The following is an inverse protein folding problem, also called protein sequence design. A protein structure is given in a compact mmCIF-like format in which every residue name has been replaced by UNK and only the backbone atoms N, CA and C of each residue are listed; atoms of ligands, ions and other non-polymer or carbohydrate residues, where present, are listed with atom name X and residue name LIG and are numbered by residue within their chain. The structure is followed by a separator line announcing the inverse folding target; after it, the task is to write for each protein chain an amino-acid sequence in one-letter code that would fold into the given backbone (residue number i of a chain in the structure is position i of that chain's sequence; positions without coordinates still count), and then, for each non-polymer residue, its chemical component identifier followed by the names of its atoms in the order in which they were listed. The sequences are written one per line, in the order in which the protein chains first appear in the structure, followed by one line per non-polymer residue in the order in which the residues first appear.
data_IF_664073071208
#
_entry.id   IF_664073071208
#
_cell.length_a   1.000
_cell.length_b   1.000
_cell.length_c   1.000
_cell.angle_alpha   90.00
_cell.angle_beta   90.00
_cell.angle_gamma   90.00
#
_symmetry.space_group_name_H-M   'P 1'
#
loop_
_entity.id
_entity.type
_entity.pdbx_description
1 polymer ?
#
# COMPACT_ATOMS: atom_id res chain seq x y z
N UNK A 1 1.19 7.08 -2.72
CA UNK A 1 0.03 6.80 -3.56
C UNK A 1 -0.96 7.65 -3.60
N UNK A 2 -1.79 7.54 -2.31
CA UNK A 2 -2.77 7.98 -1.51
C UNK A 2 -2.34 9.78 -1.49
N UNK A 3 -1.19 10.00 -1.21
CA UNK A 3 -0.92 11.75 -1.04
C UNK A 3 -0.62 12.37 -2.86
N UNK A 4 -0.52 11.56 -3.10
CA UNK A 4 0.11 11.72 -5.03
C UNK A 4 -0.83 12.01 -5.73
N UNK A 5 -2.01 10.76 -5.38
CA UNK A 5 -3.38 11.23 -5.98
C UNK A 5 -4.02 12.34 -5.38
N UNK A 6 -3.76 12.90 -4.05
CA UNK A 6 -4.55 13.59 -3.37
C UNK A 6 -3.85 14.80 -3.45
N UNK A 7 -2.39 14.78 -3.48
CA UNK A 7 -1.83 16.21 -4.24
C UNK A 7 -2.49 16.58 -5.28
N UNK A 8 -2.73 15.70 -6.28
CA UNK A 8 -2.77 15.68 -7.73
C UNK A 8 -3.88 16.66 -7.98
N UNK A 9 -4.93 16.02 -7.23
CA UNK A 9 -6.40 16.64 -7.29
C UNK A 9 -6.42 17.50 -6.33
N UNK A 10 -5.99 18.37 -5.77
CA UNK A 10 -5.98 19.76 -4.85
C UNK A 10 -5.83 20.37 -6.08
N UNK A 11 -4.13 19.95 -6.47
CA UNK A 11 -3.58 20.80 -7.73
C UNK A 11 -4.10 21.44 -8.82
N UNK A 12 -5.05 20.02 -9.26
CA UNK A 12 -5.93 20.57 -10.49
C UNK A 12 -7.31 21.65 -10.03
N UNK A 13 -8.18 20.91 -8.80
CA UNK A 13 -8.97 21.86 -8.29
C UNK A 13 -8.49 23.38 -8.32
N UNK A 14 -7.44 23.57 -7.50
CA UNK A 14 -6.78 24.96 -7.65
C UNK A 14 -6.80 26.06 -8.84
N UNK A 15 -5.68 25.36 -9.78
CA UNK A 15 -5.87 25.65 -11.34
C UNK A 15 -6.78 26.14 -11.57
N UNK A 16 -7.96 25.22 -11.70
CA UNK A 16 -9.42 25.31 -12.28
C UNK A 16 -10.11 26.22 -11.61
N UNK A 17 -10.23 26.38 -10.34
CA UNK A 17 -11.02 27.82 -9.88
C UNK A 17 -9.99 29.31 -10.22
N UNK A 18 -8.62 28.80 -10.16
CA UNK A 18 -7.93 30.30 -10.36
C UNK A 18 -8.40 30.70 -11.90
N UNK A 19 -8.65 30.14 -12.86
CA UNK A 19 -8.91 29.85 -14.17
C UNK A 19 -10.06 30.35 -13.96
N UNK A 20 -10.88 30.29 -13.50
CA UNK A 20 -12.77 30.73 -13.38
C UNK A 20 -12.69 32.17 -12.42
N UNK A 21 -12.27 32.39 -11.44
CA UNK A 21 -11.89 33.81 -11.21
C UNK A 21 -11.48 34.96 -11.57
N UNK A 22 -10.44 34.81 -12.54
CA UNK A 22 -9.86 35.60 -13.22
C UNK A 22 -10.86 35.86 -14.13
N UNK A 23 -11.85 35.35 -14.74
CA UNK A 23 -12.87 35.47 -15.89
C UNK A 23 -14.05 35.72 -15.88
N UNK A 24 -14.68 36.42 -14.29
CA UNK A 24 -15.81 36.58 -14.24
C UNK A 24 -16.92 37.27 -14.79
N UNK A 25 -16.50 38.17 -16.17
CA UNK A 25 -17.35 38.89 -16.69
C UNK A 25 -18.08 37.82 -18.13
N UNK A 26 -17.08 36.42 -18.40
CA UNK A 26 -17.12 35.84 -19.24
C UNK A 26 -18.40 34.94 -18.73
N UNK A 27 -17.98 34.43 -17.32
CA UNK A 27 -18.83 33.41 -16.63
C UNK A 27 -20.28 33.60 -16.68
N UNK A 28 -20.57 34.88 -16.48
CA UNK A 28 -21.97 35.51 -15.92
C UNK A 28 -22.38 35.66 -17.56
N UNK A 29 -22.15 35.31 -18.41
CA UNK A 29 -22.88 35.75 -19.53
C UNK A 29 -23.62 34.59 -19.79
N UNK A 30 -25.16 34.84 -20.46
CA UNK A 30 -25.99 33.85 -21.10
C UNK A 30 -25.69 33.14 -21.70
N UNK A 31 -25.65 31.28 -21.36
CA UNK A 31 -25.55 30.51 -22.52
C UNK A 31 -26.46 30.07 -23.24
N UNK A 32 -27.75 30.32 -22.75
CA UNK A 32 -28.74 29.86 -23.16
C UNK A 32 -30.08 29.42 -22.21
N UNK A 33 -30.81 29.25 -22.85
CA UNK A 33 -32.16 28.71 -21.97
C UNK A 33 -32.14 26.92 -22.31
N UNK A 34 -32.12 26.02 -20.98
CA UNK A 34 -32.42 24.68 -21.77
C UNK A 34 -33.64 24.10 -20.78
N UNK A 35 -34.09 23.63 -21.59
CA UNK A 35 -35.46 22.91 -21.20
C UNK A 35 -35.06 21.42 -20.29
N UNK A 36 -35.63 21.96 -19.03
CA UNK A 36 -35.38 20.93 -17.98
C UNK A 36 -36.77 20.11 -17.60
N UNK A 37 -37.30 18.82 -17.49
CA UNK A 37 -38.25 18.30 -16.95
C UNK A 37 -39.32 19.39 -17.77
N UNK A 38 -39.53 20.14 -18.89
CA UNK A 38 -40.92 20.86 -19.19
C UNK A 38 -40.56 22.70 -19.01
N UNK A 39 -39.51 22.69 -18.07
CA UNK A 39 -38.91 24.17 -17.63
C UNK A 39 -38.05 24.69 -17.81
N UNK A 40 -38.10 26.08 -18.52
CA UNK A 40 -37.02 26.84 -19.07
C UNK A 40 -36.14 27.18 -18.25
N UNK A 41 -34.32 26.79 -17.95
CA UNK A 41 -34.20 27.19 -16.90
C UNK A 41 -32.86 28.11 -17.77
N UNK A 42 -32.48 29.31 -17.70
CA UNK A 42 -31.42 30.22 -17.77
C UNK A 42 -30.12 29.83 -17.04
N UNK A 43 -29.49 28.97 -18.11
CA UNK A 43 -28.01 29.01 -17.49
C UNK A 43 -27.38 29.93 -17.78
N UNK A 44 -26.29 30.41 -17.26
CA UNK A 44 -25.07 30.81 -17.55
C UNK A 44 -23.74 29.97 -18.24
N UNK A 45 -22.73 30.80 -18.62
CA UNK A 45 -21.43 30.04 -19.34
C UNK A 45 -20.98 29.18 -18.31
N UNK A 46 -21.16 29.87 -16.71
CA UNK A 46 -20.48 29.59 -15.49
C UNK A 46 -20.95 28.53 -15.00
N UNK A 47 -22.39 28.37 -15.00
CA UNK A 47 -23.13 27.19 -14.48
C UNK A 47 -22.90 26.13 -15.36
N UNK A 48 -22.71 26.34 -16.54
CA UNK A 48 -22.29 25.01 -17.69
C UNK A 48 -20.95 24.52 -17.38
N UNK A 49 -20.28 25.64 -17.16
CA UNK A 49 -18.65 25.16 -17.17
C UNK A 49 -18.91 24.15 -16.04
N UNK A 50 -19.00 24.89 -14.42
CA UNK A 50 -18.83 24.10 -12.92
C UNK A 50 -19.44 22.72 -13.27
N UNK A 51 -20.35 23.10 -14.10
CA UNK A 51 -21.71 21.33 -13.66
C UNK A 51 -20.74 20.33 -14.42
N UNK A 52 -19.96 21.16 -15.69
CA UNK A 52 -19.22 20.36 -16.55
C UNK A 52 -17.77 19.65 -15.43
N UNK A 53 -17.18 20.71 -14.85
CA UNK A 53 -16.32 20.35 -13.50
C UNK A 53 -16.50 19.60 -12.89
N UNK A 54 -17.70 19.73 -12.40
CA UNK A 54 -18.24 18.63 -11.26
C UNK A 54 -18.35 17.50 -11.67
N UNK A 55 -19.04 16.94 -12.68
CA UNK A 55 -18.59 15.63 -13.53
C UNK A 55 -17.96 15.08 -13.76
N UNK A 56 -16.69 15.93 -14.23
CA UNK A 56 -15.82 15.50 -14.75
C UNK A 56 -14.62 15.23 -13.74
N UNK A 57 -14.95 15.29 -12.11
CA UNK A 57 -14.34 15.51 -11.42
C UNK A 57 -15.12 14.09 -10.35
N UNK A 58 -16.32 13.87 -10.38
CA UNK A 58 -17.06 12.69 -10.01
C UNK A 58 -16.33 11.33 -11.25
N UNK A 59 -16.29 11.68 -11.84
CA UNK A 59 -15.99 10.79 -13.05
C UNK A 59 -14.55 10.07 -12.47
N UNK A 60 -13.76 10.98 -12.43
CA UNK A 60 -11.94 10.73 -11.46
C UNK A 60 -12.32 10.15 -10.20
N UNK A 61 -13.38 10.61 -9.37
CA UNK A 61 -12.77 9.84 -8.19
C UNK A 61 -13.11 8.58 -8.34
N UNK A 62 -14.27 8.14 -9.10
CA UNK A 62 -14.87 6.67 -9.08
C UNK A 62 -13.69 6.00 -10.08
N UNK A 63 -12.72 6.71 -11.09
CA UNK A 63 -11.92 5.55 -11.10
C UNK A 63 -10.79 5.17 -10.24
N UNK A 64 -10.34 6.85 -9.31
CA UNK A 64 -10.20 6.45 -7.95
C UNK A 64 -9.94 5.51 -7.03
N UNK A 65 -11.68 5.24 -7.16
CA UNK A 65 -12.36 3.99 -6.38
C UNK A 65 -11.73 2.72 -6.90
N UNK A 66 -12.22 2.56 -8.18
CA UNK A 66 -11.79 1.47 -9.44
C UNK A 66 -10.39 0.86 -8.66
N UNK A 67 -9.30 1.59 -9.16
CA UNK A 67 -7.81 1.15 -9.19
C UNK A 67 -7.54 1.13 -7.81
N UNK A 68 -8.32 1.98 -6.16
CA UNK A 68 -7.64 2.01 -5.27
C UNK A 68 -8.04 0.44 -4.66
N UNK A 69 -9.49 0.46 -4.94
CA UNK A 69 -10.34 -1.51 -5.00
C UNK A 69 -9.25 -2.35 -5.23
N UNK A 70 -8.69 -2.61 -5.99
CA UNK A 70 -7.32 -2.90 -7.08
C UNK A 70 -6.17 -3.26 -6.39
N UNK A 71 -6.18 -1.99 -5.89
CA UNK A 71 -4.74 -1.81 -5.01
C UNK A 71 -5.06 -2.24 -3.39
N UNK A 72 -5.87 -2.25 -3.13
CA UNK A 72 -6.09 -2.63 -1.90
C UNK A 72 -6.26 -4.15 -1.23
N UNK A 73 -6.53 -4.82 -2.36
CA UNK A 73 -6.12 -6.28 -2.66
C UNK A 73 -4.43 -6.79 -2.96
N UNK A 74 -3.73 -5.88 -3.24
CA UNK A 74 -2.47 -6.26 -3.58
C UNK A 74 -1.61 -5.82 -1.97
N UNK A 75 -2.23 -5.02 -1.45
CA UNK A 75 -1.54 -4.44 -0.12
C UNK A 75 -2.02 -5.83 0.94
N UNK A 76 -2.63 -6.55 0.78
CA UNK A 76 -3.11 -7.36 2.16
C UNK A 76 -2.51 -8.84 1.45
N UNK A 77 -2.29 -8.75 -0.14
CA UNK A 77 -1.11 -9.79 -0.47
C UNK A 77 0.19 -9.92 -0.18
N UNK A 78 0.65 -8.82 -0.25
CA UNK A 78 1.99 -8.38 -0.02
C UNK A 78 2.63 -8.18 1.26
N UNK A 79 1.76 -7.86 2.59
CA UNK A 79 1.78 -8.34 3.92
C UNK A 79 1.94 -9.95 4.18
N UNK A 80 1.14 -10.90 3.22
CA UNK A 80 1.61 -12.08 3.12
C UNK A 80 2.56 -12.58 3.02
N UNK A 81 3.06 -12.06 1.98
CA UNK A 81 4.83 -12.79 1.32
C UNK A 81 5.62 -12.27 2.20
N UNK A 82 5.69 -11.27 2.55
CA UNK A 82 6.59 -11.17 4.00
C UNK A 82 6.84 -11.68 5.10
N UNK A 83 5.73 -12.52 5.55
CA UNK A 83 5.69 -13.40 6.87
C UNK A 83 6.01 -15.01 6.15
N UNK A 84 5.80 -15.07 5.02
CA UNK A 84 6.30 -16.29 4.69
C UNK A 84 8.16 -16.15 4.42
N UNK A 85 8.75 -15.17 4.33
CA UNK A 85 10.05 -15.04 3.68
C UNK A 85 10.51 -15.06 6.06
N UNK A 86 10.26 -14.70 6.44
CA UNK A 86 10.08 -14.28 7.94
C UNK A 86 10.25 -15.30 8.19
N UNK A 87 8.97 -16.44 8.38
CA UNK A 87 9.25 -17.75 9.12
C UNK A 87 10.08 -18.15 8.23
N UNK A 88 10.89 -18.73 7.07
CA UNK A 88 11.80 -19.16 6.50
C UNK A 88 13.30 -18.72 7.13
N UNK A 89 13.45 -17.51 7.62
CA UNK A 89 14.45 -17.16 8.57
C UNK A 89 14.65 -17.46 9.28
N UNK A 90 13.40 -17.59 10.19
CA UNK A 90 12.94 -18.19 11.74
C UNK A 90 13.55 -19.55 11.84
N UNK A 91 12.77 -20.31 10.94
CA UNK A 91 13.34 -21.89 10.85
C UNK A 91 14.57 -21.88 10.84
N UNK A 92 15.52 -21.45 9.38
CA UNK A 92 16.89 -21.60 9.38
C UNK A 92 17.73 -21.43 10.55
N UNK A 93 17.01 -20.17 11.18
CA UNK A 93 17.83 -19.97 12.74
C UNK A 93 17.22 -21.38 13.80
N UNK A 94 16.17 -21.76 13.74
CA UNK A 94 16.08 -22.39 14.80
C UNK A 94 16.50 -24.06 14.40
N UNK A 95 16.91 -24.82 12.89
CA UNK A 95 17.46 -25.69 12.92
C UNK A 95 19.37 -25.13 13.44
N UNK A 96 20.08 -24.04 12.92
CA UNK A 96 21.36 -23.89 13.06
C UNK A 96 21.17 -24.13 14.61
N UNK A 97 21.02 -23.70 15.52
CA UNK A 97 20.86 -23.52 16.88
C UNK A 97 20.63 -25.06 17.46
N UNK A 98 19.97 -25.81 16.82
CA UNK A 98 19.49 -27.18 17.50
C UNK A 98 20.97 -28.47 16.40
N UNK A 99 21.30 -28.15 15.54
CA UNK A 99 22.37 -28.55 14.94
C UNK A 99 24.08 -28.24 16.14
N UNK A 100 23.96 -27.02 16.83
CA UNK A 100 24.93 -26.46 17.70
C UNK A 100 24.74 -27.49 19.17
N UNK A 101 23.45 -27.20 19.38
CA UNK A 101 23.08 -28.14 20.26
C UNK A 101 23.68 -29.67 20.22
N UNK A 102 23.22 -30.27 19.31
CA UNK A 102 23.41 -31.46 19.14
C UNK A 102 24.85 -31.67 18.55
N UNK A 103 25.97 -30.89 18.24
CA UNK A 103 27.41 -30.53 18.26
C UNK A 103 28.11 -30.89 19.63
N UNK A 104 27.51 -29.72 20.17
CA UNK A 104 27.96 -29.67 21.01
C UNK A 104 28.05 -30.67 22.34
N UNK A 105 26.61 -31.21 22.38
CA UNK A 105 26.18 -32.77 23.22
C UNK A 105 26.98 -33.64 22.89
N UNK A 106 27.62 -34.29 20.86
CA UNK A 106 28.25 -35.20 21.05
C UNK A 106 29.52 -34.97 21.65
N UNK A 107 30.15 -33.98 21.14
CA UNK A 107 31.92 -33.48 22.29
C UNK A 107 31.74 -33.41 23.35
N UNK A 108 30.84 -33.21 24.31
CA UNK A 108 30.67 -33.71 25.42
C UNK A 108 30.62 -34.83 25.72
N UNK A 109 30.30 -36.08 25.04
CA UNK A 109 29.26 -37.48 25.00
C UNK A 109 31.06 -38.20 24.75
N UNK A 110 31.72 -37.68 23.73
CA UNK A 110 33.20 -37.56 23.52
C UNK A 110 34.61 -38.11 24.32
N UNK A 111 34.20 -36.77 24.97
CA UNK A 111 34.89 -36.37 25.97
C UNK A 111 35.04 -37.15 27.47
N UNK A 112 33.38 -37.72 27.79
CA UNK A 112 33.24 -38.32 28.49
C UNK A 112 34.01 -39.64 28.59
N UNK A 113 33.31 -40.52 27.35
CA UNK A 113 34.13 -41.74 27.16
C UNK A 113 35.25 -41.40 27.07
N UNK A 114 36.36 -40.53 26.43
CA UNK A 114 37.36 -40.31 26.75
C UNK A 114 38.36 -40.60 28.23
N UNK A 115 37.77 -39.90 28.53
CA UNK A 115 37.77 -39.79 30.51
C UNK A 115 37.35 -41.30 30.87
N UNK A 116 36.76 -41.85 30.69
CA UNK A 116 36.25 -43.24 31.28
C UNK A 116 37.73 -44.27 30.72
N UNK A 117 38.03 -44.28 29.67
CA UNK A 117 38.93 -44.96 28.91
C UNK A 117 39.98 -44.75 29.53
N UNK A 118 40.56 -43.81 29.67
CA UNK A 118 41.71 -43.38 30.50
C UNK A 118 42.16 -43.85 31.80
N UNK A 119 40.90 -43.80 32.74
CA UNK A 119 40.45 -44.61 34.40
C UNK A 119 40.75 -46.02 34.45
N UNK A 120 40.70 -46.79 32.78
CA UNK A 120 40.26 -47.97 33.05
C UNK A 120 41.62 -48.47 32.82
N UNK A 121 42.76 -47.79 31.89
CA UNK A 121 44.21 -48.09 31.40
C UNK A 121 44.81 -47.94 32.79
N UNK A 122 44.40 -47.04 33.38
CA UNK A 122 45.12 -46.17 34.78
C UNK A 122 45.45 -47.61 36.03
N UNK A 123 44.25 -48.12 36.01
CA UNK A 123 43.71 -49.12 37.11
C UNK A 123 44.67 -50.72 36.57
N UNK A 124 44.75 -51.03 35.51
CA UNK A 124 45.36 -52.10 34.92
C UNK A 124 46.90 -51.98 35.21
N UNK A 125 47.44 -51.28 35.51
CA UNK A 125 49.28 -50.94 35.70
C UNK A 125 49.37 -50.83 37.55
#
# INVERSE_FOLDING_TARGET
MIFLGLLLLVGAAGLSLAIILANDGTFTAPAGAIELFGNQINATVGQMFLGGVAAGALVLIGIMMVFSGLARNARRRSAGRHKLNDHRQEMRDLQRKHDTVTSDLAAHRAATDEAADQDKVSVQQ
#
